data_IF_929963234995
#
_entry.id   IF_929963234995
#
_cell.length_a   1.000
_cell.length_b   1.000
_cell.length_c   1.000
_cell.angle_alpha   90.00
_cell.angle_beta   90.00
_cell.angle_gamma   90.00
#
_symmetry.space_group_name_H-M   'P 1'
#
loop_
_entity.id
_entity.type
_entity.pdbx_description
1 polymer ?
#
# COMPACT_ATOMS: atom_id res chain seq x y z
N UNK A 1 -0.23 -25.01 11.82
CA UNK A 1 0.01 -23.46 11.01
C UNK A 1 -0.69 -23.50 10.22
N UNK A 2 -1.20 -22.24 10.59
CA UNK A 2 -2.07 -21.72 9.27
C UNK A 2 -1.58 -21.00 8.82
N UNK A 3 -2.00 -20.97 7.14
CA UNK A 3 -1.27 -20.54 5.86
C UNK A 3 -1.18 -18.58 5.71
N UNK A 4 -0.24 -18.66 5.80
CA UNK A 4 -0.17 -16.79 5.58
C UNK A 4 0.58 -16.45 4.18
N UNK A 5 -0.40 -16.56 3.90
CA UNK A 5 -0.17 -15.19 2.52
C UNK A 5 0.34 -14.15 2.19
N UNK A 6 1.09 -13.74 1.59
CA UNK A 6 1.56 -12.17 1.09
C UNK A 6 0.92 -11.59 0.59
N UNK A 7 0.11 -10.94 -0.08
CA UNK A 7 -0.05 -10.25 -1.26
C UNK A 7 0.35 -9.01 -1.57
N UNK A 8 0.85 -9.10 -2.98
CA UNK A 8 1.85 -7.66 -3.77
C UNK A 8 1.08 -7.00 -4.26
N UNK A 9 1.01 -5.54 -3.38
CA UNK A 9 1.05 -4.43 -3.97
C UNK A 9 1.54 -3.77 -4.92
N UNK A 10 0.69 -3.43 -6.35
CA UNK A 10 2.12 -2.53 -6.85
C UNK A 10 1.20 -1.20 -7.53
N UNK A 11 2.24 -0.08 -7.13
CA UNK A 11 1.40 1.19 -7.20
C UNK A 11 2.20 1.87 -8.40
N UNK A 12 2.00 2.43 -9.33
CA UNK A 12 2.59 3.05 -10.09
C UNK A 12 2.19 4.77 -10.03
N UNK A 13 3.87 5.40 -9.57
CA UNK A 13 4.01 6.69 -9.24
C UNK A 13 3.60 7.25 -10.94
N UNK A 14 2.95 8.91 -10.82
CA UNK A 14 3.23 9.56 -12.16
C UNK A 14 4.20 10.94 -11.86
N UNK A 15 4.91 10.72 -12.08
CA UNK A 15 6.13 11.81 -12.36
C UNK A 15 7.93 11.56 -11.66
N UNK A 16 8.08 11.89 -12.17
CA UNK A 16 9.82 12.12 -11.39
C UNK A 16 9.61 12.39 -9.70
N UNK A 17 9.31 11.69 -9.03
CA UNK A 17 9.31 11.87 -7.41
C UNK A 17 11.21 11.68 -7.24
N UNK A 18 11.57 12.86 -6.32
CA UNK A 18 12.84 13.13 -5.69
C UNK A 18 13.33 12.12 -4.40
N UNK A 19 13.91 11.34 -3.80
CA UNK A 19 14.14 10.26 -2.82
C UNK A 19 13.81 10.90 -1.78
N UNK A 20 13.62 11.79 -1.62
CA UNK A 20 13.01 12.14 0.21
C UNK A 20 11.31 12.04 -0.16
N UNK A 21 10.42 12.54 -1.97
CA UNK A 21 9.31 11.90 -1.55
C UNK A 21 9.09 10.39 -2.07
N UNK A 22 9.96 10.06 -2.38
CA UNK A 22 9.94 8.35 -2.21
C UNK A 22 9.82 7.51 -0.58
N UNK A 23 10.27 7.83 0.04
CA UNK A 23 10.40 7.84 1.54
C UNK A 23 9.05 8.25 2.07
N UNK A 24 8.82 9.73 1.99
CA UNK A 24 7.74 10.18 2.64
C UNK A 24 6.04 9.66 2.18
N UNK A 25 6.45 8.80 0.78
CA UNK A 25 5.39 7.87 0.48
C UNK A 25 5.25 6.17 0.90
N UNK A 26 6.44 5.56 1.12
CA UNK A 26 6.69 4.47 1.93
C UNK A 26 5.91 4.42 3.05
N UNK A 27 6.90 5.96 4.04
CA UNK A 27 6.03 5.90 5.59
C UNK A 27 4.78 6.36 5.81
N UNK A 28 4.02 7.08 5.12
CA UNK A 28 2.42 6.83 4.92
C UNK A 28 1.77 5.75 4.83
N UNK A 29 2.19 4.64 3.90
CA UNK A 29 2.21 3.69 3.08
C UNK A 29 1.98 2.53 4.65
N UNK A 30 3.10 2.56 5.02
CA UNK A 30 3.38 2.00 6.40
C UNK A 30 2.38 2.51 7.59
N UNK A 31 1.94 3.92 7.70
CA UNK A 31 1.45 4.32 8.70
C UNK A 31 -0.28 3.95 8.58
N UNK A 32 -0.57 4.46 7.45
CA UNK A 32 -2.33 3.57 6.74
C UNK A 32 -2.02 2.03 7.40
N UNK A 33 -1.19 1.61 6.90
CA UNK A 33 -1.64 -0.50 7.18
C UNK A 33 -1.68 -0.50 8.05
N UNK A 34 -0.93 0.20 9.32
CA UNK A 34 -0.40 0.09 10.86
C UNK A 34 -1.83 0.23 11.51
N UNK A 35 -2.31 1.54 11.07
CA UNK A 35 -3.53 2.17 11.39
C UNK A 35 -5.03 1.20 11.18
N UNK A 36 -4.95 0.83 10.01
CA UNK A 36 -5.67 -0.21 9.61
C UNK A 36 -5.44 -1.99 9.80
N UNK A 37 -4.67 -1.74 10.91
CA UNK A 37 -4.31 -3.20 11.85
C UNK A 37 -3.92 -4.07 10.09
N UNK A 38 -3.31 -3.93 9.67
CA UNK A 38 -2.56 -4.68 8.53
C UNK A 38 -1.07 -5.12 8.94
N UNK A 39 -0.56 -5.80 9.31
CA UNK A 39 0.73 -6.31 9.39
C UNK A 39 1.73 -6.33 8.33
N UNK A 40 2.46 -5.34 8.11
CA UNK A 40 3.56 -5.29 6.69
C UNK A 40 4.24 -6.23 7.01
N UNK A 41 4.69 -7.25 5.94
CA UNK A 41 5.81 -7.42 5.97
C UNK A 41 6.77 -6.80 5.25
N UNK A 42 6.66 -5.95 4.14
CA UNK A 42 7.65 -5.53 3.65
C UNK A 42 6.63 -4.21 2.49
N UNK A 43 7.70 -2.79 2.77
CA UNK A 43 7.08 -1.26 1.83
C UNK A 43 8.65 -1.41 1.02
N UNK A 44 8.52 -0.96 -0.27
CA UNK A 44 9.53 -0.27 -1.06
C UNK A 44 8.66 0.64 -1.80
N UNK A 45 9.44 1.30 -1.91
CA UNK A 45 9.04 2.13 -3.30
C UNK A 45 9.84 3.28 -4.21
N UNK A 46 9.90 2.83 -5.36
CA UNK A 46 10.99 3.60 -6.34
C UNK A 46 9.95 4.63 -7.50
N UNK A 47 10.70 5.24 -8.05
CA UNK A 47 10.61 6.19 -9.22
C UNK A 47 9.54 5.83 -9.43
N UNK A 48 9.26 4.44 -10.21
CA UNK A 48 7.62 4.45 -11.19
C UNK A 48 6.73 3.48 -9.99
N UNK A 49 7.34 2.83 -8.82
CA UNK A 49 6.17 1.92 -8.14
C UNK A 49 7.09 1.64 -6.77
N UNK A 50 5.17 2.07 -5.94
CA UNK A 50 5.25 1.16 -4.71
C UNK A 50 4.95 -0.20 -4.36
N UNK A 51 5.82 -1.12 -4.25
CA UNK A 51 5.46 -2.67 -3.57
C UNK A 51 5.18 -2.56 -2.03
N UNK A 52 4.17 -2.95 -1.71
CA UNK A 52 3.59 -3.80 -0.44
C UNK A 52 3.42 -4.96 -0.08
N UNK A 53 3.25 -5.65 1.08
CA UNK A 53 3.58 -6.91 1.66
C UNK A 53 2.70 -6.37 2.61
N UNK A 54 1.74 -7.27 2.47
CA UNK A 54 0.71 -7.76 4.23
C UNK A 54 0.75 -9.11 4.45
N UNK A 55 0.25 -9.14 5.89
CA UNK A 55 -0.35 -10.82 5.92
C UNK A 55 -1.88 -10.64 5.83
N UNK A 56 -2.13 -11.42 4.97
CA UNK A 56 -3.88 -11.76 5.10
C UNK A 56 -4.46 -12.81 5.66
N UNK A 57 -5.30 -13.05 5.85
CA UNK A 57 -6.16 -14.38 6.68
C UNK A 57 -6.61 -15.39 5.58
N UNK A 58 -6.04 -16.87 6.12
CA UNK A 58 -6.86 -18.03 5.08
C UNK A 58 -8.03 -17.79 4.53
N UNK A 59 -8.49 -17.34 3.38
CA UNK A 59 -10.24 -17.70 3.08
C UNK A 59 -10.39 -16.20 2.61
N UNK A 60 -9.39 -14.71 2.67
CA UNK A 60 -9.47 -13.36 1.65
C UNK A 60 -8.90 -14.08 0.91
N UNK A 61 -10.02 -13.97 -0.45
CA UNK A 61 -9.26 -13.38 -1.56
C UNK A 61 -8.21 -12.83 -2.00
N UNK A 62 -7.34 -12.16 -2.64
CA UNK A 62 -5.94 -11.88 -3.03
C UNK A 62 -6.62 -10.97 -3.57
N UNK A 63 -7.81 -10.29 -4.56
CA UNK A 63 -8.31 -9.64 -5.28
C UNK A 63 -8.72 -8.99 -4.33
N UNK A 64 -10.07 -9.21 -3.33
CA UNK A 64 -10.99 -8.48 -2.70
C UNK A 64 -9.53 -8.10 -1.56
N UNK A 65 -8.57 -8.58 -0.47
CA UNK A 65 -7.93 -7.82 -0.02
C UNK A 65 -7.10 -6.79 -0.25
N UNK A 66 -6.99 -7.07 -1.49
CA UNK A 66 -5.66 -6.12 -2.55
C UNK A 66 -6.71 -4.60 -2.41
N UNK A 67 -7.74 -5.17 -3.16
CA UNK A 67 -9.21 -4.20 -3.52
C UNK A 67 -9.56 -3.08 -2.02
N UNK A 68 -9.83 -3.58 -0.63
CA UNK A 68 -10.03 -3.14 0.67
C UNK A 68 -8.92 -2.64 0.72
N UNK A 69 -7.81 -2.77 0.65
CA UNK A 69 -6.61 -2.21 1.07
C UNK A 69 -5.97 -0.77 0.45
N UNK A 70 -6.35 -0.93 -0.75
CA UNK A 70 -6.55 0.44 -2.07
C UNK A 70 -7.25 1.33 -1.80
N UNK A 71 -9.02 0.90 -1.50
CA UNK A 71 -9.80 1.77 -1.40
C UNK A 71 -9.96 2.41 0.40
N UNK A 72 -9.59 2.11 0.93
CA UNK A 72 -9.36 2.11 2.42
C UNK A 72 -8.24 3.35 2.37
N UNK A 73 -6.67 3.18 1.41
CA UNK A 73 -5.60 3.84 1.49
C UNK A 73 -6.44 5.40 0.63
N UNK A 74 -6.91 5.08 -0.45
CA UNK A 74 -7.67 6.07 -1.09
C UNK A 74 -8.04 6.94 -0.44
N UNK A 75 -8.73 6.61 0.96
CA UNK A 75 -9.84 7.64 1.49
C UNK A 75 -9.10 8.24 2.39
N UNK A 76 -7.81 7.15 2.73
CA UNK A 76 -6.43 7.67 4.19
C UNK A 76 -5.92 9.18 3.54
N UNK A 77 -5.86 9.31 2.13
CA UNK A 77 -4.86 9.98 1.58
C UNK A 77 -5.86 11.72 1.42
N UNK A 78 -7.49 10.80 0.91
CA UNK A 78 -8.16 12.20 0.55
C UNK A 78 -8.29 12.77 1.78
N UNK A 79 -8.52 12.10 3.26
CA UNK A 79 -8.92 12.97 4.67
C UNK A 79 -7.56 13.70 4.66
N UNK A 80 -6.54 13.29 4.12
CA UNK A 80 -5.44 14.28 4.69
C UNK A 80 -4.85 15.21 3.46
N UNK A 81 -5.79 15.25 2.49
CA UNK A 81 -5.71 15.99 1.01
C UNK A 81 -4.40 16.11 0.02
N UNK A 82 -4.38 14.81 0.68
CA UNK A 82 -2.93 14.06 -0.17
C UNK A 82 -3.35 13.26 -1.66
N UNK A 83 -3.00 13.93 -2.84
CA UNK A 83 -3.91 13.39 -4.52
C UNK A 83 -4.00 12.11 -4.42
N UNK A 84 -4.60 11.15 -4.86
CA UNK A 84 -5.28 9.95 -4.99
C UNK A 84 -3.95 9.18 -5.96
N UNK A 85 -3.42 8.53 -5.57
CA UNK A 85 -1.86 7.65 -6.83
C UNK A 85 -2.75 6.96 -7.68
N UNK A 86 -2.93 7.45 -9.09
CA UNK A 86 -3.40 6.64 -10.25
C UNK A 86 -2.83 5.48 -10.65
N UNK A 87 -3.76 4.62 -10.32
CA UNK A 87 -2.90 2.94 -11.53
C UNK A 87 -3.79 3.35 -12.43
N UNK A 88 -2.45 2.86 -13.49
CA UNK A 88 -3.17 2.96 -14.88
C UNK A 88 -2.64 1.03 -14.96
#
# INVERSE_FOLDING_TARGET
MRKLYIPRLTIQLEGKADKERLQESEELYEEYAREAGYQIVWCTTSEAVTITLFEAREGEGYELAQQAFMDGLARYMEARGIPPVRLR
#
